data_IF_979318526140
#
_entry.id   IF_979318526140
#
_cell.length_a   1.000
_cell.length_b   1.000
_cell.length_c   1.000
_cell.angle_alpha   90.00
_cell.angle_beta   90.00
_cell.angle_gamma   90.00
#
_symmetry.space_group_name_H-M   'P 1'
#
loop_
_entity.id
_entity.type
_entity.pdbx_description
1 polymer ?
#
# COMPACT_ATOMS: atom_id res chain seq x y z
N UNK A 1 0.51 -59.55 -36.17
CA UNK A 1 -0.59 -58.35 -37.18
C UNK A 1 -1.63 -58.29 -35.71
N UNK A 2 -0.80 -58.71 -34.24
CA UNK A 2 -1.76 -57.99 -33.48
C UNK A 2 -0.58 -57.20 -32.59
N UNK A 3 0.50 -56.95 -33.05
CA UNK A 3 1.44 -55.83 -32.33
C UNK A 3 1.29 -54.66 -32.98
N UNK A 4 0.72 -54.63 -34.23
CA UNK A 4 1.07 -53.45 -34.98
C UNK A 4 -0.14 -52.41 -34.57
N UNK A 5 -0.97 -53.11 -34.40
CA UNK A 5 -2.63 -52.34 -33.58
C UNK A 5 -2.27 -51.73 -32.17
N UNK A 6 -1.20 -52.15 -31.51
CA UNK A 6 -1.26 -52.23 -30.11
C UNK A 6 -0.42 -50.59 -29.75
N UNK A 7 0.61 -50.80 -30.76
CA UNK A 7 1.69 -49.55 -30.77
C UNK A 7 0.56 -48.58 -31.70
N UNK A 8 -0.49 -48.08 -32.29
CA UNK A 8 -0.82 -47.35 -32.68
C UNK A 8 -2.10 -46.83 -31.52
N UNK A 9 -2.80 -47.49 -30.86
CA UNK A 9 -3.24 -47.35 -29.47
C UNK A 9 -3.06 -46.81 -28.06
N UNK A 10 -1.46 -47.01 -28.26
CA UNK A 10 -0.60 -46.76 -27.39
C UNK A 10 -0.33 -45.02 -27.47
N UNK A 11 0.55 -44.88 -28.65
CA UNK A 11 0.64 -43.63 -29.20
C UNK A 11 -0.20 -42.51 -28.94
N UNK A 12 -1.84 -42.98 -29.34
CA UNK A 12 -2.99 -42.30 -29.35
C UNK A 12 -3.37 -42.02 -27.73
N UNK A 13 -2.82 -42.78 -26.84
CA UNK A 13 -3.23 -42.77 -25.63
C UNK A 13 -2.43 -41.53 -25.19
N UNK A 14 -0.82 -41.44 -25.96
CA UNK A 14 -0.05 -40.96 -24.99
C UNK A 14 -0.34 -39.35 -25.49
N UNK A 15 -0.86 -39.06 -26.59
CA UNK A 15 -1.14 -37.97 -27.32
C UNK A 15 -1.85 -37.33 -26.74
N UNK A 16 -3.19 -38.29 -27.07
CA UNK A 16 -4.46 -37.55 -25.86
C UNK A 16 -4.02 -37.41 -24.44
N UNK A 17 -3.28 -37.78 -23.33
CA UNK A 17 -2.84 -37.50 -22.24
C UNK A 17 -1.96 -36.69 -22.03
N UNK A 18 -1.27 -35.92 -23.13
CA UNK A 18 -0.13 -35.18 -23.50
C UNK A 18 -1.01 -33.56 -23.17
N UNK A 19 -2.15 -33.89 -24.21
CA UNK A 19 -2.97 -32.69 -24.35
C UNK A 19 -3.86 -31.95 -23.47
N UNK A 20 -4.43 -33.37 -22.73
CA UNK A 20 -4.50 -33.33 -21.09
C UNK A 20 -3.82 -32.62 -20.34
N UNK A 21 -2.89 -33.33 -19.91
CA UNK A 21 -1.98 -32.51 -19.08
C UNK A 21 -1.33 -30.83 -19.48
N UNK A 22 -1.40 -30.56 -20.85
CA UNK A 22 -0.94 -29.18 -21.43
C UNK A 22 -2.41 -28.13 -21.19
N UNK A 23 -3.34 -28.66 -21.42
CA UNK A 23 -4.62 -28.24 -21.06
C UNK A 23 -4.53 -27.87 -19.33
N UNK A 24 -4.41 -28.58 -18.61
CA UNK A 24 -4.64 -28.79 -16.99
C UNK A 24 -3.51 -27.90 -16.57
N UNK A 25 -2.63 -27.83 -16.97
CA UNK A 25 -1.22 -26.95 -17.02
C UNK A 25 -1.39 -25.58 -17.05
N UNK A 26 -2.36 -25.25 -18.51
CA UNK A 26 -2.53 -24.20 -18.99
C UNK A 26 -3.82 -23.20 -17.57
N UNK A 27 -4.76 -24.10 -17.36
CA UNK A 27 -6.14 -24.34 -16.53
C UNK A 27 -5.12 -23.69 -14.87
N UNK A 28 -4.60 -24.38 -14.51
CA UNK A 28 -3.63 -24.70 -12.82
C UNK A 28 -2.85 -23.45 -13.08
N UNK A 29 -2.03 -22.98 -14.13
CA UNK A 29 -1.90 -21.76 -13.69
C UNK A 29 -2.30 -20.46 -13.75
N UNK A 30 -3.72 -20.48 -14.70
CA UNK A 30 -4.60 -19.31 -14.25
C UNK A 30 -5.36 -19.33 -13.17
N UNK A 31 -5.86 -20.41 -12.73
CA UNK A 31 -6.27 -20.70 -11.26
C UNK A 31 -5.48 -20.54 -10.25
N UNK A 32 -4.10 -20.88 -10.30
CA UNK A 32 -3.33 -20.22 -9.32
C UNK A 32 -3.12 -18.52 -9.36
N UNK A 33 -2.89 -17.92 -10.69
CA UNK A 33 -2.87 -16.18 -10.98
C UNK A 33 -4.26 -15.86 -9.84
N UNK A 34 -5.16 -16.82 -10.50
CA UNK A 34 -6.28 -15.76 -9.49
C UNK A 34 -6.40 -15.91 -8.03
N UNK A 35 -6.04 -17.41 -7.28
CA UNK A 35 -6.01 -17.71 -5.94
C UNK A 35 -4.90 -16.49 -5.53
N UNK A 36 -3.62 -16.72 -6.17
CA UNK A 36 -2.91 -15.24 -5.63
C UNK A 36 -3.26 -14.43 -5.60
N UNK A 37 -4.04 -13.77 -6.21
CA UNK A 37 -4.84 -12.61 -6.52
C UNK A 37 -5.77 -11.61 -5.53
N UNK A 38 -6.71 -13.17 -5.46
CA UNK A 38 -7.61 -13.29 -4.51
C UNK A 38 -6.84 -13.39 -2.89
N UNK A 39 -5.97 -14.02 -2.92
CA UNK A 39 -5.22 -14.37 -1.48
C UNK A 39 -4.67 -13.14 -1.16
N UNK A 40 -4.39 -11.85 -2.00
CA UNK A 40 -3.73 -10.62 -1.19
C UNK A 40 -4.61 -9.47 -1.51
N UNK A 41 -6.07 -9.88 -1.59
CA UNK A 41 -7.05 -8.76 -1.19
C UNK A 41 -7.45 -8.67 0.17
N UNK A 42 -7.55 -9.48 1.28
CA UNK A 42 -7.54 -9.16 2.72
C UNK A 42 -6.28 -7.73 2.93
N UNK A 43 -4.85 -8.44 2.82
CA UNK A 43 -3.67 -7.78 2.80
C UNK A 43 -3.65 -6.05 1.93
N UNK A 44 -4.31 -5.83 1.22
CA UNK A 44 -4.23 -4.97 0.71
C UNK A 44 -5.36 -3.74 1.00
N UNK A 45 -6.33 -4.23 1.37
CA UNK A 45 -7.66 -4.15 1.91
C UNK A 45 -6.58 -3.19 3.73
N UNK A 46 -6.21 -4.02 4.18
CA UNK A 46 -5.58 -3.66 4.84
C UNK A 46 -4.94 -2.50 5.19
N UNK A 47 -3.84 -2.75 3.94
CA UNK A 47 -2.82 -1.88 3.35
C UNK A 47 -4.11 -0.35 3.37
N UNK A 48 -4.50 -0.28 2.67
CA UNK A 48 -5.72 0.96 2.18
C UNK A 48 -6.24 1.61 3.47
N UNK A 49 -6.62 1.03 4.79
CA UNK A 49 -7.45 0.70 6.27
C UNK A 49 -6.13 1.73 6.81
N UNK A 50 -4.87 0.76 6.65
CA UNK A 50 -3.57 1.61 7.59
C UNK A 50 -3.03 2.95 7.25
N UNK A 51 -3.36 2.90 5.11
CA UNK A 51 -2.87 4.68 5.11
C UNK A 51 -3.71 5.27 4.83
N UNK A 52 -5.21 5.50 5.21
CA UNK A 52 -6.42 6.29 5.58
C UNK A 52 -6.06 6.68 7.21
N UNK A 53 -6.65 5.75 8.15
CA UNK A 53 -6.34 6.08 9.67
C UNK A 53 -5.11 7.05 9.29
N UNK A 54 -3.66 6.57 9.21
CA UNK A 54 -2.83 7.53 9.28
C UNK A 54 -2.93 8.94 8.70
N UNK A 55 -3.30 8.68 7.58
CA UNK A 55 -3.68 10.45 7.08
C UNK A 55 -4.84 11.19 7.65
N UNK A 56 -5.36 10.37 8.35
CA UNK A 56 -6.45 11.28 9.94
C UNK A 56 -5.73 11.49 10.66
N UNK A 57 -5.33 10.70 11.44
CA UNK A 57 -4.27 10.95 12.12
C UNK A 57 -3.38 12.13 12.12
N UNK A 58 -2.57 12.44 10.70
CA UNK A 58 -1.78 13.57 10.39
C UNK A 58 -2.66 14.68 10.26
N UNK A 59 -3.79 14.79 9.52
CA UNK A 59 -4.79 15.38 9.53
C UNK A 59 -4.93 16.02 10.66
N UNK A 60 -5.51 14.96 11.99
CA UNK A 60 -6.26 16.06 13.05
C UNK A 60 -4.81 16.30 13.99
N UNK A 61 -3.75 15.72 13.68
CA UNK A 61 -2.65 15.97 14.38
C UNK A 61 -2.22 16.99 15.44
N UNK A 62 -2.50 18.59 14.86
CA UNK A 62 -2.23 19.61 15.49
C UNK A 62 -3.62 19.99 16.20
N UNK A 63 -4.41 19.62 16.05
CA UNK A 63 -5.78 19.91 16.57
C UNK A 63 -5.49 19.04 18.28
N UNK A 64 -5.03 17.76 17.61
CA UNK A 64 -5.16 17.10 19.07
C UNK A 64 -4.05 17.14 20.09
N UNK A 65 -3.13 18.19 19.39
CA UNK A 65 -1.70 18.34 20.11
C UNK A 65 -2.29 19.90 20.98
N UNK A 66 -2.84 20.68 20.09
CA UNK A 66 -3.61 22.09 20.39
C UNK A 66 -4.32 21.65 21.74
N UNK A 67 -5.37 20.42 21.80
CA UNK A 67 -6.01 20.04 23.01
C UNK A 67 -5.10 19.03 23.76
N UNK A 68 -3.97 18.50 23.94
CA UNK A 68 -3.00 18.07 25.12
C UNK A 68 -3.91 16.47 24.67
N UNK A 69 -4.77 16.20 23.44
CA UNK A 69 -5.13 14.56 23.45
C UNK A 69 -3.48 14.16 22.79
N UNK A 70 -2.12 14.61 22.70
CA UNK A 70 -0.95 14.11 22.14
C UNK A 70 0.26 13.98 22.83
N UNK A 71 1.19 13.69 23.65
CA UNK A 71 2.22 14.04 24.63
C UNK A 71 3.14 14.71 23.49
N UNK A 72 2.99 16.04 22.35
CA UNK A 72 3.95 16.27 21.57
C UNK A 72 4.39 15.23 20.38
N UNK A 73 5.74 15.86 19.59
CA UNK A 73 5.80 15.26 18.26
C UNK A 73 6.60 13.97 18.37
N UNK A 74 7.33 13.57 19.90
CA UNK A 74 7.06 12.11 20.14
C UNK A 74 6.01 10.93 19.89
N UNK A 75 5.05 11.19 20.09
CA UNK A 75 3.63 10.76 19.45
C UNK A 75 3.67 10.13 17.93
N UNK A 76 3.58 11.52 17.28
CA UNK A 76 3.97 11.43 15.62
C UNK A 76 5.13 10.40 14.96
N UNK A 77 6.06 10.72 15.83
CA UNK A 77 7.34 9.81 15.29
C UNK A 77 7.19 8.09 15.81
N UNK A 78 6.34 7.59 16.69
CA UNK A 78 6.03 6.35 17.49
C UNK A 78 4.78 5.75 15.99
N UNK A 79 4.20 7.06 15.99
CA UNK A 79 2.75 6.78 15.06
C UNK A 79 3.32 6.27 13.40
N UNK A 80 4.64 7.29 13.12
CA UNK A 80 5.27 7.13 11.60
C UNK A 80 5.48 5.46 11.42
N UNK A 81 6.85 5.06 12.47
CA UNK A 81 7.17 3.93 12.96
C UNK A 81 6.42 2.77 12.93
N UNK A 82 5.55 3.05 13.62
CA UNK A 82 4.02 1.54 13.43
C UNK A 82 3.56 1.76 12.68
N UNK A 83 2.55 2.65 11.96
CA UNK A 83 3.12 2.60 10.35
C UNK A 83 3.87 2.09 9.51
N UNK A 84 4.78 2.49 9.48
CA UNK A 84 5.70 1.19 8.67
C UNK A 84 6.30 0.26 8.96
N UNK A 85 5.87 -0.29 10.41
CA UNK A 85 5.87 -1.56 10.35
C UNK A 85 4.47 -2.32 10.13
N UNK A 86 3.56 -2.36 10.63
CA UNK A 86 2.51 -2.56 10.28
C UNK A 86 1.80 -2.75 8.37
N UNK A 87 2.34 -2.01 7.96
CA UNK A 87 2.56 -2.02 6.39
C UNK A 87 3.76 -3.68 6.07
N UNK A 88 4.37 -3.16 6.61
CA UNK A 88 6.02 -4.10 6.63
C UNK A 88 5.56 -5.96 7.03
N UNK A 89 5.25 -5.89 7.53
CA UNK A 89 4.01 -6.52 7.96
C UNK A 89 2.65 -7.58 7.08
N UNK A 90 2.64 -6.95 6.45
CA UNK A 90 1.34 -7.47 4.98
C UNK A 90 2.23 -7.57 4.20
N UNK A 91 3.42 -8.07 3.83
CA UNK A 91 4.47 -8.71 3.16
C UNK A 91 4.42 -7.97 1.77
N UNK A 92 5.28 -8.33 0.34
CA UNK A 92 5.02 -7.95 -1.06
C UNK A 92 3.20 -7.87 -1.63
N UNK A 93 2.68 -6.87 -1.54
CA UNK A 93 1.50 -6.60 -2.19
C UNK A 93 1.08 -6.38 -3.48
N UNK A 94 2.18 -6.51 -4.28
CA UNK A 94 2.31 -6.47 -6.04
C UNK A 94 1.56 -4.78 -6.39
N UNK A 95 1.56 -3.86 -5.53
CA UNK A 95 1.12 -2.59 -5.77
C UNK A 95 2.34 -1.81 -5.97
N UNK A 96 3.16 -1.67 -6.77
CA UNK A 96 4.20 -0.63 -6.74
C UNK A 96 4.13 0.89 -6.84
N UNK A 97 3.01 0.94 -7.02
CA UNK A 97 2.33 2.69 -7.20
C UNK A 97 1.78 2.76 -5.79
N UNK A 98 1.10 1.65 -4.65
CA UNK A 98 1.22 1.99 -3.81
C UNK A 98 2.56 1.95 -2.68
N UNK A 99 3.22 1.24 -2.89
CA UNK A 99 4.62 0.95 -2.13
C UNK A 99 5.35 2.41 -2.52
N UNK A 100 5.42 3.09 -3.47
CA UNK A 100 5.86 4.26 -3.47
C UNK A 100 5.17 5.28 -3.00
N UNK A 101 4.10 5.34 -2.76
CA UNK A 101 2.91 6.12 -2.16
C UNK A 101 3.15 6.03 -0.60
N UNK A 102 3.09 4.73 0.57
CA UNK A 102 3.81 4.74 1.48
C UNK A 102 4.74 5.40 1.63
N UNK A 103 6.02 5.22 0.72
CA UNK A 103 6.96 6.23 1.12
C UNK A 103 7.13 8.23 1.32
N UNK A 104 6.14 8.36 0.52
CA UNK A 104 5.89 9.78 0.45
C UNK A 104 5.41 10.17 1.44
N UNK A 105 4.02 8.96 2.10
CA UNK A 105 3.25 9.40 3.33
C UNK A 105 4.28 9.56 4.39
N UNK A 106 5.29 8.81 4.47
CA UNK A 106 6.51 8.55 6.20
C UNK A 106 7.07 9.50 5.52
N UNK A 107 7.38 10.02 4.43
CA UNK A 107 8.24 11.47 4.25
C UNK A 107 7.80 12.30 4.74
N UNK A 108 6.51 12.91 4.52
CA UNK A 108 5.59 13.86 4.61
C UNK A 108 5.15 14.23 5.69
N UNK A 109 4.63 12.70 7.09
CA UNK A 109 5.06 12.84 8.27
C UNK A 109 6.18 13.22 9.13
N UNK A 110 7.47 12.65 8.96
CA UNK A 110 8.56 13.08 9.16
C UNK A 110 8.89 14.53 9.35
N UNK A 111 8.52 14.95 7.21
CA UNK A 111 8.69 16.64 7.11
C UNK A 111 7.78 17.06 8.24
N UNK A 112 6.43 17.25 8.86
CA UNK A 112 5.57 17.68 9.65
C UNK A 112 5.94 17.35 11.16
N UNK A 113 6.49 16.27 11.46
CA UNK A 113 7.12 16.39 12.80
C UNK A 113 8.43 17.08 12.74
N UNK A 114 9.36 17.25 12.14
CA UNK A 114 10.68 18.28 12.29
C UNK A 114 9.92 19.90 12.08
N UNK A 115 9.13 20.25 11.22
CA UNK A 115 8.56 21.27 11.27
C UNK A 115 7.86 22.00 12.54
N UNK A 116 6.85 21.57 13.05
CA UNK A 116 6.45 21.15 14.53
C UNK A 116 7.30 21.07 15.86
N UNK A 117 8.44 20.37 15.46
CA UNK A 117 9.47 20.91 16.66
C UNK A 117 10.01 22.07 16.73
N UNK A 118 10.71 22.89 15.14
CA UNK A 118 11.11 24.14 15.16
C UNK A 118 10.23 24.81 15.06
N UNK A 119 9.12 24.96 14.74
CA UNK A 119 7.84 25.71 15.83
C UNK A 119 7.82 25.95 16.90
N UNK A 120 7.85 24.57 18.01
CA UNK A 120 7.80 24.43 19.35
C UNK A 120 9.21 25.22 20.01
N UNK A 121 9.82 25.47 19.02
CA UNK A 121 11.43 26.09 19.34
C UNK A 121 11.52 27.58 19.20
N UNK A 122 10.42 28.47 18.60
CA UNK A 122 10.03 30.04 18.04
C UNK A 122 10.42 29.86 16.87
N UNK A 123 11.19 29.08 16.14
CA UNK A 123 11.55 28.87 14.28
C UNK A 123 10.56 28.79 13.45
N UNK A 124 10.08 29.91 13.20
CA UNK A 124 8.57 30.23 12.05
C UNK A 124 9.33 29.70 10.86
N UNK A 125 10.76 29.24 10.61
CA UNK A 125 11.01 28.92 8.82
C UNK A 125 10.64 28.14 8.23
N UNK A 126 10.00 28.08 7.00
CA UNK A 126 9.84 27.11 6.56
C UNK A 126 11.02 25.83 6.00
N UNK A 127 10.31 24.48 5.72
CA UNK A 127 11.00 23.52 5.51
C UNK A 127 11.57 23.89 3.72
N UNK A 128 10.37 23.93 3.28
CA UNK A 128 10.07 24.25 1.36
C UNK A 128 9.85 25.76 1.53
N UNK A 129 11.08 25.96 0.54
CA UNK A 129 10.80 27.05 -0.39
C UNK A 129 9.74 27.91 -0.89
N UNK A 130 9.02 27.18 -1.11
CA UNK A 130 7.55 27.30 -1.79
C UNK A 130 6.54 28.33 -0.49
N UNK A 131 6.88 28.18 0.50
CA UNK A 131 5.98 28.88 1.50
C UNK A 131 6.92 30.41 2.21
N UNK A 132 5.98 30.65 2.72
CA UNK A 132 6.70 32.10 3.29
C UNK A 132 7.02 32.51 5.33
N UNK A 133 6.28 30.96 5.36
CA UNK A 133 6.48 30.86 6.97
C UNK A 133 6.10 29.17 7.31
N UNK A 134 6.76 28.79 8.17
CA UNK A 134 6.80 27.49 8.82
C UNK A 134 5.70 26.64 9.25
N UNK A 135 4.30 27.77 9.41
CA UNK A 135 2.89 27.50 9.83
C UNK A 135 2.57 27.17 8.41
N UNK A 136 2.91 27.99 7.18
CA UNK A 136 1.94 27.26 5.86
C UNK A 136 2.31 26.51 5.41
N UNK A 137 3.88 26.18 5.83
CA UNK A 137 4.67 24.84 5.48
C UNK A 137 3.62 23.86 6.43
N UNK A 138 3.64 24.00 6.96
CA UNK A 138 2.69 22.80 8.21
C UNK A 138 1.11 22.30 7.58
N UNK A 139 0.48 23.97 7.49
CA UNK A 139 -0.82 23.61 6.71
C UNK A 139 -0.77 23.01 5.27
N UNK A 140 -0.23 23.15 4.29
CA UNK A 140 0.22 22.51 3.17
C UNK A 140 0.77 21.32 3.38
N UNK A 141 1.22 20.89 4.52
CA UNK A 141 1.15 19.11 4.66
C UNK A 141 -0.03 18.59 4.86
N UNK A 142 -0.79 19.13 6.36
CA UNK A 142 -2.13 18.66 6.16
C UNK A 142 -2.95 18.76 5.14
N UNK A 143 -3.12 19.88 4.43
CA UNK A 143 -4.06 19.86 3.53
C UNK A 143 -3.53 18.34 2.24
N UNK A 144 -2.59 18.52 2.30
CA UNK A 144 -1.73 17.35 1.03
C UNK A 144 -2.43 16.05 1.77
N UNK A 145 -2.24 15.55 3.34
CA UNK A 145 -2.89 14.04 3.92
C UNK A 145 -3.88 14.13 3.64
N UNK A 146 -5.06 15.17 3.78
CA UNK A 146 -6.49 15.58 3.48
C UNK A 146 -6.88 15.47 2.49
N UNK A 147 -6.25 15.53 1.30
CA UNK A 147 -6.55 15.27 0.02
C UNK A 147 -6.18 13.76 -0.89
N UNK A 148 -4.70 13.64 -0.12
CA UNK A 148 -4.22 11.83 -0.60
C UNK A 148 -5.35 10.80 0.27
N UNK A 149 -6.00 11.40 1.42
CA UNK A 149 -7.49 10.53 1.37
C UNK A 149 -8.15 10.05 0.19
N UNK A 150 -8.46 11.30 -0.84
CA UNK A 150 -9.35 11.08 -1.61
C UNK A 150 -8.71 9.96 -2.76
N UNK A 151 -7.50 10.34 -3.15
CA UNK A 151 -6.39 9.66 -3.63
C UNK A 151 -6.18 8.32 -3.49
N UNK A 152 -6.11 8.05 -2.54
CA UNK A 152 -5.89 6.56 -2.21
C UNK A 152 -7.11 5.99 -2.43
N UNK A 153 -8.35 6.22 -2.78
CA UNK A 153 -9.61 5.17 -3.43
C UNK A 153 -9.10 4.94 -4.68
N UNK A 154 -8.38 6.29 -5.59
CA UNK A 154 -8.44 5.61 -7.03
C UNK A 154 -7.16 4.96 -7.08
N UNK A 155 -5.85 5.30 -6.53
CA UNK A 155 -5.11 4.15 -6.37
C UNK A 155 -5.25 3.07 -6.08
N UNK A 156 -6.09 2.40 -4.80
CA UNK A 156 -6.24 1.37 -4.76
C UNK A 156 -7.69 0.67 -5.28
N UNK A 157 -8.34 1.25 -6.10
CA UNK A 157 -9.22 0.70 -6.73
C UNK A 157 -9.10 -0.51 -7.90
N UNK A 158 -7.67 -0.60 -8.69
CA UNK A 158 -7.58 -1.27 -9.60
C UNK A 158 -7.01 -2.66 -8.70
N UNK A 159 -6.83 -2.70 -7.16
CA UNK A 159 -6.43 -3.66 -6.73
C UNK A 159 -7.10 -4.40 -5.35
N UNK A 160 -8.26 -3.53 -5.44
CA UNK A 160 -9.84 -4.05 -4.46
C UNK A 160 -10.74 -4.15 -5.39
N UNK A 161 -10.89 -4.13 -7.19
CA UNK A 161 -11.91 -4.40 -7.66
C UNK A 161 -12.14 -5.73 -8.00
N UNK A 162 -13.02 -6.49 -7.80
CA UNK A 162 -13.34 -8.24 -8.06
C UNK A 162 -13.70 -7.82 -9.70
N UNK A 163 -13.14 -7.79 -10.50
CA UNK A 163 -13.59 -7.83 -12.04
C UNK A 163 -12.82 -9.76 -11.89
#
# INVERSE_FOLDING_TARGET
MSGFLQEYFSDLVAGVALLVAIISAYYAREANVIADRNNLRPSRLNVFRLMLDFADYCVTYRTNLSLGAVKGTRDLSNQIVNFKWEIEQQGPLAMPDVERKIKVFQNKAWQMQRLLERLNQGRNNPEDWNYQTGEENLDAIVDWFANEQKELKVIFQPYLDST
#
